data_IF_668702829921
#
_entry.id   IF_668702829921
#
_cell.length_a   1.000
_cell.length_b   1.000
_cell.length_c   1.000
_cell.angle_alpha   90.00
_cell.angle_beta   90.00
_cell.angle_gamma   90.00
#
_symmetry.space_group_name_H-M   'P 1'
#
loop_
_entity.id
_entity.type
_entity.pdbx_description
1 polymer ?
#
# COMPACT_ATOMS: atom_id res chain seq x y z
N UNK A 1 -68.86 13.35 19.48
CA UNK A 1 -67.14 13.01 19.97
C UNK A 1 -67.31 11.47 19.32
N UNK A 2 -67.77 10.31 19.34
CA UNK A 2 -67.20 9.09 19.12
C UNK A 2 -67.35 8.83 17.58
N UNK A 3 -67.86 9.53 16.83
CA UNK A 3 -67.74 9.28 15.28
C UNK A 3 -66.23 9.96 14.76
N UNK A 4 -66.11 11.36 15.34
CA UNK A 4 -64.95 12.34 15.21
C UNK A 4 -63.60 11.48 15.60
N UNK A 5 -63.85 10.68 16.38
CA UNK A 5 -62.73 9.68 17.12
C UNK A 5 -62.42 8.64 15.94
N UNK A 6 -63.63 8.23 15.52
CA UNK A 6 -63.33 7.01 14.24
C UNK A 6 -62.58 7.95 13.01
N UNK A 7 -63.47 8.32 12.77
CA UNK A 7 -62.68 9.40 11.68
C UNK A 7 -61.22 9.93 11.64
N UNK A 8 -60.63 9.90 12.85
CA UNK A 8 -59.40 10.39 13.09
C UNK A 8 -58.56 9.25 13.32
N UNK A 9 -58.71 8.19 13.58
CA UNK A 9 -57.90 6.73 13.87
C UNK A 9 -58.17 6.32 12.69
N UNK A 10 -59.02 5.82 11.95
CA UNK A 10 -59.18 5.50 10.19
C UNK A 10 -58.01 6.41 9.49
N UNK A 11 -58.15 7.72 9.72
CA UNK A 11 -57.23 8.62 9.52
C UNK A 11 -55.54 8.39 9.40
N UNK A 12 -55.80 8.27 10.84
CA UNK A 12 -54.25 8.06 10.90
C UNK A 12 -53.56 6.49 11.07
N UNK A 13 -54.26 5.64 10.61
CA UNK A 13 -54.27 4.38 10.07
C UNK A 13 -53.99 4.39 8.70
N UNK A 14 -54.87 5.17 8.21
CA UNK A 14 -54.18 5.55 6.73
C UNK A 14 -53.43 6.24 6.54
N UNK A 15 -52.62 7.56 7.05
CA UNK A 15 -51.97 7.66 7.06
C UNK A 15 -50.46 6.77 7.58
N UNK A 16 -50.35 5.98 8.19
CA UNK A 16 -49.48 5.11 8.86
C UNK A 16 -48.94 3.70 7.60
N UNK A 17 -50.30 3.56 6.97
CA UNK A 17 -50.16 2.90 5.61
C UNK A 17 -49.08 3.01 5.01
N UNK A 18 -49.93 4.55 4.41
CA UNK A 18 -49.14 5.52 3.13
C UNK A 18 -47.64 5.45 3.52
N UNK A 19 -47.42 5.84 4.02
CA UNK A 19 -46.35 6.14 4.81
C UNK A 19 -45.64 4.81 4.78
N UNK A 20 -46.14 3.96 5.81
CA UNK A 20 -45.03 2.23 5.44
C UNK A 20 -44.99 1.86 4.30
N UNK A 21 -45.90 2.16 2.95
CA UNK A 21 -45.78 1.98 1.60
C UNK A 21 -44.69 2.91 0.87
N UNK A 22 -44.70 4.15 1.19
CA UNK A 22 -43.29 5.28 0.61
C UNK A 22 -42.31 4.72 1.26
N UNK A 23 -42.04 4.09 2.39
CA UNK A 23 -40.84 3.14 2.87
C UNK A 23 -40.35 2.37 2.44
N UNK A 24 -40.85 1.44 2.26
CA UNK A 24 -40.90 -0.04 1.45
C UNK A 24 -40.53 0.44 0.13
N UNK A 25 -41.21 1.31 -0.80
CA UNK A 25 -40.53 2.14 -2.26
C UNK A 25 -39.50 2.35 -1.98
N UNK A 26 -39.52 3.15 -1.13
CA UNK A 26 -38.19 3.67 -0.73
C UNK A 26 -36.58 2.99 -0.67
N UNK A 27 -36.75 1.91 -0.05
CA UNK A 27 -36.05 1.23 0.38
C UNK A 27 -35.91 -0.04 -0.55
N UNK A 28 -36.72 -0.32 -0.99
CA UNK A 28 -36.55 -1.45 -2.79
C UNK A 28 -35.68 -0.68 -3.50
N UNK A 29 -36.46 0.68 -3.77
CA UNK A 29 -35.78 1.83 -4.92
C UNK A 29 -33.98 2.01 -4.47
N UNK A 30 -33.98 1.75 -3.30
CA UNK A 30 -32.14 2.07 -2.54
C UNK A 30 -31.51 0.28 -3.28
N UNK A 31 -32.39 -0.80 -2.99
CA UNK A 31 -31.62 -1.72 -3.12
C UNK A 31 -31.45 -2.41 -4.51
N UNK A 32 -32.21 -1.52 -5.25
CA UNK A 32 -32.13 -1.97 -6.84
C UNK A 32 -30.89 -0.89 -7.53
N UNK A 33 -31.24 0.23 -7.08
CA UNK A 33 -29.79 1.66 -7.69
C UNK A 33 -28.30 0.69 -7.08
N UNK A 34 -28.72 0.07 -5.72
CA UNK A 34 -27.32 -0.46 -5.07
C UNK A 34 -26.58 -1.66 -5.99
N UNK A 35 -27.57 -2.62 -6.36
CA UNK A 35 -27.37 -4.10 -7.39
C UNK A 35 -26.89 -3.49 -8.70
N UNK A 36 -27.32 -2.49 -9.24
CA UNK A 36 -26.89 -1.66 -10.42
C UNK A 36 -25.46 -0.99 -10.41
N UNK A 37 -25.17 -0.76 -9.79
CA UNK A 37 -23.97 0.13 -9.34
C UNK A 37 -22.85 -1.01 -9.28
N UNK A 38 -23.23 -2.19 -8.09
CA UNK A 38 -22.92 -3.28 -8.15
C UNK A 38 -21.91 -4.18 -9.37
N UNK A 39 -22.98 -4.55 -9.94
CA UNK A 39 -23.28 -4.96 -11.73
C UNK A 39 -22.53 -4.08 -12.45
N UNK A 40 -22.64 -2.90 -12.79
CA UNK A 40 -21.48 -1.78 -13.61
C UNK A 40 -19.89 -1.71 -12.61
N UNK A 41 -19.56 -2.01 -11.55
CA UNK A 41 -18.66 -2.00 -10.91
C UNK A 41 -18.19 -3.26 -11.21
N UNK A 42 -18.54 -4.71 -11.29
CA UNK A 42 -17.87 -5.72 -11.24
C UNK A 42 -17.81 -5.94 -12.79
N UNK A 43 -18.31 -5.58 -13.86
CA UNK A 43 -18.16 -5.60 -14.88
C UNK A 43 -17.06 -4.69 -15.54
N UNK A 44 -17.05 -3.47 -15.08
CA UNK A 44 -15.49 -3.15 -14.83
C UNK A 44 -14.29 -3.63 -14.76
N UNK A 45 -14.36 -4.23 -13.25
CA UNK A 45 -13.51 -4.71 -12.83
C UNK A 45 -13.49 -6.07 -13.39
N UNK A 46 -13.92 -7.10 -13.60
CA UNK A 46 -13.88 -7.58 -14.85
C UNK A 46 -13.41 -8.01 -16.31
N UNK A 47 -13.62 -6.26 -17.09
CA UNK A 47 -12.62 -5.55 -18.04
C UNK A 47 -11.31 -5.45 -17.72
N UNK A 48 -11.38 -4.95 -16.99
CA UNK A 48 -9.77 -4.54 -15.97
C UNK A 48 -8.85 -5.81 -15.79
N UNK A 49 -9.66 -6.88 -15.65
CA UNK A 49 -9.17 -8.61 -14.99
C UNK A 49 -8.55 -9.12 -16.54
N UNK A 50 -9.31 -9.09 -17.37
CA UNK A 50 -9.26 -9.84 -18.92
C UNK A 50 -7.97 -9.13 -19.27
N UNK A 51 -7.62 -7.74 -19.53
CA UNK A 51 -6.92 -6.75 -20.21
C UNK A 51 -5.49 -7.10 -19.60
N UNK A 52 -5.48 -7.78 -18.33
CA UNK A 52 -3.82 -8.28 -17.64
C UNK A 52 -3.64 -9.57 -18.00
N UNK A 53 -4.50 -10.69 -18.55
CA UNK A 53 -4.38 -11.99 -18.83
C UNK A 53 -3.85 -11.78 -19.99
N UNK A 54 -4.11 -10.84 -21.52
CA UNK A 54 -3.85 -10.90 -21.94
C UNK A 54 -2.39 -10.12 -22.82
N UNK A 55 -1.76 -9.47 -21.82
CA UNK A 55 -1.02 -8.25 -21.91
C UNK A 55 0.26 -8.76 -21.45
N UNK A 56 0.28 -9.33 -19.92
CA UNK A 56 1.30 -9.62 -18.93
C UNK A 56 1.74 -10.94 -18.98
N UNK A 57 2.77 -11.64 -20.28
CA UNK A 57 3.18 -13.03 -19.87
C UNK A 57 3.61 -13.39 -18.19
N UNK A 58 3.41 -14.55 -18.19
CA UNK A 58 4.21 -14.99 -16.88
C UNK A 58 5.15 -14.91 -16.77
N UNK A 59 5.94 -13.77 -16.31
CA UNK A 59 8.04 -13.81 -16.48
C UNK A 59 8.04 -15.18 -15.48
N UNK A 60 8.26 -16.54 -15.50
CA UNK A 60 8.34 -17.47 -14.90
C UNK A 60 10.39 -17.37 -14.43
N UNK A 61 10.38 -16.08 -15.50
CA UNK A 61 12.26 -16.20 -15.41
C UNK A 61 13.02 -15.15 -14.30
N UNK A 62 12.30 -14.74 -13.59
CA UNK A 62 12.46 -13.36 -13.15
C UNK A 62 13.28 -13.63 -11.89
N UNK A 63 13.64 -14.48 -11.32
CA UNK A 63 14.27 -15.16 -9.98
C UNK A 63 15.38 -16.05 -11.00
N UNK A 64 16.24 -15.57 -11.96
CA UNK A 64 17.36 -16.07 -12.30
C UNK A 64 18.59 -15.93 -11.37
N UNK A 65 19.49 -16.95 -11.46
CA UNK A 65 20.86 -16.87 -10.45
C UNK A 65 21.54 -15.93 -10.68
N UNK A 66 21.25 -15.14 -11.70
CA UNK A 66 22.23 -14.02 -12.41
C UNK A 66 21.38 -12.54 -11.22
N UNK A 67 19.89 -12.92 -11.64
CA UNK A 67 19.18 -11.36 -10.68
C UNK A 67 19.57 -11.82 -9.37
N UNK A 68 19.43 -13.02 -8.92
CA UNK A 68 19.47 -12.88 -7.60
C UNK A 68 21.00 -12.99 -6.90
N UNK A 69 22.02 -12.62 -7.57
CA UNK A 69 23.14 -12.51 -7.30
C UNK A 69 23.49 -11.40 -7.09
N UNK A 70 22.52 -10.49 -8.28
CA UNK A 70 22.72 -8.93 -8.22
C UNK A 70 22.15 -8.22 -7.31
N UNK A 71 20.55 -8.69 -6.27
CA UNK A 71 19.74 -8.62 -5.47
C UNK A 71 20.88 -9.06 -4.41
N UNK A 72 22.21 -9.43 -4.18
CA UNK A 72 22.94 -9.79 -3.11
C UNK A 72 24.47 -9.16 -3.18
N UNK A 73 24.64 -8.29 -4.23
CA UNK A 73 25.66 -7.32 -4.37
C UNK A 73 26.04 -6.26 -3.27
N UNK A 74 25.13 -5.95 -2.67
CA UNK A 74 25.19 -4.78 -1.48
C UNK A 74 24.46 -5.15 -0.07
N UNK A 75 25.42 -5.40 0.69
CA UNK A 75 25.27 -6.63 2.14
C UNK A 75 24.88 -5.80 3.25
N UNK A 76 24.23 -5.71 4.36
CA UNK A 76 24.29 -5.43 5.46
C UNK A 76 25.15 -3.77 5.97
N UNK A 77 26.32 -3.82 5.56
CA UNK A 77 27.50 -3.26 6.18
C UNK A 77 27.56 -2.04 4.80
N UNK A 78 27.24 -2.64 3.47
CA UNK A 78 27.16 -1.78 2.90
C UNK A 78 26.06 -0.71 2.92
N UNK A 79 24.79 -1.12 3.11
CA UNK A 79 23.63 -0.02 3.87
C UNK A 79 23.91 0.48 5.09
N UNK A 80 24.62 0.14 5.54
CA UNK A 80 24.70 0.93 7.04
C UNK A 80 26.50 1.75 6.65
N UNK A 81 27.28 1.66 5.57
CA UNK A 81 28.09 2.95 5.08
C UNK A 81 27.35 4.24 4.05
N UNK A 82 26.02 3.63 3.90
CA UNK A 82 25.39 4.59 3.51
C UNK A 82 24.99 5.90 4.40
N UNK A 83 24.84 5.51 5.72
CA UNK A 83 24.00 6.51 6.38
C UNK A 83 25.31 6.92 7.30
N UNK A 84 26.50 6.56 7.15
CA UNK A 84 27.65 6.97 7.63
C UNK A 84 28.16 8.08 6.57
N UNK A 85 27.74 7.65 5.21
CA UNK A 85 28.47 8.52 4.05
C UNK A 85 27.22 9.79 3.97
N UNK A 86 26.43 9.88 4.37
CA UNK A 86 25.28 10.66 4.68
C UNK A 86 24.83 11.42 5.88
N UNK A 87 26.18 11.43 6.86
CA UNK A 87 25.98 11.78 7.81
C UNK A 87 24.77 11.67 8.79
N UNK A 88 24.07 10.66 8.81
CA UNK A 88 23.19 10.87 9.33
C UNK A 88 23.07 10.02 10.42
N UNK A 89 22.51 9.91 11.83
CA UNK A 89 22.66 9.38 13.00
C UNK A 89 21.39 8.65 13.25
N UNK A 90 21.45 7.56 14.00
CA UNK A 90 20.26 6.67 14.23
C UNK A 90 19.53 7.41 15.21
N UNK A 91 17.88 6.70 14.72
CA UNK A 91 16.88 7.30 15.75
C UNK A 91 16.80 6.50 16.76
N UNK A 92 17.07 6.96 18.14
CA UNK A 92 17.66 6.21 19.24
C UNK A 92 16.21 5.64 19.43
N UNK A 93 15.21 6.80 19.82
CA UNK A 93 14.02 6.71 20.67
C UNK A 93 12.65 6.73 19.39
N UNK A 94 11.28 6.53 19.99
CA UNK A 94 10.43 6.44 19.50
C UNK A 94 9.21 8.42 19.65
N UNK A 95 10.03 8.68 20.59
CA UNK A 95 10.02 10.03 21.51
C UNK A 95 10.82 11.17 21.13
N UNK A 96 11.99 10.84 19.84
CA UNK A 96 12.86 11.94 19.85
C UNK A 96 12.50 12.09 17.85
N UNK A 97 11.87 11.25 17.65
CA UNK A 97 10.97 11.45 15.96
C UNK A 97 10.16 13.07 15.99
N UNK A 98 9.53 13.19 16.82
CA UNK A 98 9.03 14.56 16.80
C UNK A 98 9.87 16.03 16.32
N UNK A 99 10.92 15.83 17.29
CA UNK A 99 12.06 16.89 17.38
C UNK A 99 12.60 16.67 16.02
N UNK A 100 12.96 15.53 15.50
CA UNK A 100 13.80 15.08 13.86
C UNK A 100 13.26 15.82 13.02
N UNK A 101 11.65 15.19 12.97
CA UNK A 101 10.60 15.91 12.06
C UNK A 101 10.69 17.30 11.99
N UNK A 102 10.75 18.60 13.36
CA UNK A 102 10.40 19.74 13.09
C UNK A 102 12.14 20.22 13.00
N UNK A 103 13.19 19.56 12.94
CA UNK A 103 14.57 19.74 12.37
C UNK A 103 14.77 19.01 11.23
N UNK A 104 13.69 19.11 10.33
CA UNK A 104 13.89 18.50 9.00
C UNK A 104 14.90 17.01 8.65
N UNK A 105 14.86 16.13 9.78
CA UNK A 105 16.22 15.53 9.53
C UNK A 105 15.49 14.22 9.20
N UNK A 106 14.20 14.03 9.66
CA UNK A 106 12.68 13.03 9.21
C UNK A 106 11.68 13.30 8.50
N UNK A 107 10.63 12.67 7.36
CA UNK A 107 9.79 13.30 6.92
C UNK A 107 8.94 12.39 6.87
N UNK A 108 7.65 12.80 7.54
CA UNK A 108 6.42 11.57 7.27
C UNK A 108 6.42 11.17 5.90
N UNK A 109 6.27 9.70 5.82
CA UNK A 109 6.05 9.05 4.90
C UNK A 109 4.16 9.04 4.69
N UNK A 110 3.81 9.71 3.62
CA UNK A 110 2.19 9.98 3.49
C UNK A 110 1.81 8.72 2.73
N UNK A 111 0.03 8.40 3.51
CA UNK A 111 -0.91 7.28 3.39
C UNK A 111 -2.02 8.10 2.69
N UNK A 112 -2.15 8.88 1.17
CA UNK A 112 -3.25 8.79 0.40
C UNK A 112 -3.62 8.13 -0.44
N UNK A 113 -4.66 8.45 -0.77
CA UNK A 113 -5.44 7.62 -2.41
C UNK A 113 -4.13 7.86 -3.17
N UNK A 114 -3.46 8.60 -3.24
CA UNK A 114 -2.71 9.17 -4.48
C UNK A 114 -1.36 8.80 -4.46
N UNK A 115 -0.75 8.07 -3.43
CA UNK A 115 0.72 7.12 -3.03
C UNK A 115 0.18 6.24 -4.13
N UNK A 116 1.81 5.94 -4.73
CA UNK A 116 2.06 4.42 -5.17
C UNK A 116 1.98 3.51 -4.40
N UNK A 117 2.47 3.51 -3.45
CA UNK A 117 2.37 2.28 -2.23
C UNK A 117 1.38 2.51 -0.89
N UNK A 118 1.22 1.45 -0.48
CA UNK A 118 0.42 1.46 0.80
C UNK A 118 1.23 0.60 2.16
N UNK A 119 0.80 0.74 3.20
CA UNK A 119 1.81 0.27 4.56
C UNK A 119 1.16 -0.90 5.10
N UNK A 120 1.82 -2.30 4.77
CA UNK A 120 1.58 -3.45 4.87
C UNK A 120 2.13 -3.80 7.00
N UNK A 121 1.16 -3.58 7.92
CA UNK A 121 1.40 -3.51 8.90
C UNK A 121 2.47 -2.57 9.62
N UNK A 122 3.06 -1.21 9.25
CA UNK A 122 3.36 -0.52 9.68
C UNK A 122 2.77 0.58 10.20
N UNK A 123 2.86 0.35 11.50
CA UNK A 123 2.34 1.61 12.40
C UNK A 123 2.84 2.89 11.90
N UNK A 124 1.78 3.94 12.43
CA UNK A 124 1.76 5.18 11.86
C UNK A 124 2.60 6.01 12.72
N UNK A 125 3.63 5.42 13.62
CA UNK A 125 4.41 5.79 14.40
C UNK A 125 5.85 5.96 13.58
N UNK A 126 5.91 4.82 13.32
CA UNK A 126 6.89 4.24 12.44
C UNK A 126 7.23 4.63 11.07
N UNK A 127 6.25 5.58 10.44
CA UNK A 127 6.08 5.82 8.83
C UNK A 127 6.92 6.96 8.61
N UNK A 128 8.04 7.12 9.21
CA UNK A 128 9.53 8.47 8.78
C UNK A 128 10.46 7.21 7.91
N UNK A 129 11.08 8.18 7.26
CA UNK A 129 12.43 8.16 6.46
C UNK A 129 12.87 9.38 6.68
N UNK A 130 14.29 9.56 6.55
CA UNK A 130 15.20 11.05 5.96
C UNK A 130 15.04 11.62 4.71
N UNK A 131 14.58 13.01 4.57
CA UNK A 131 13.85 13.42 3.33
C UNK A 131 14.39 12.90 1.89
N UNK A 132 15.59 12.47 1.48
CA UNK A 132 16.09 11.88 0.69
C UNK A 132 15.45 10.31 0.19
N UNK A 133 15.21 9.78 1.49
CA UNK A 133 14.83 8.54 1.48
C UNK A 133 13.67 8.45 1.38
N UNK A 134 12.56 9.16 1.47
CA UNK A 134 11.22 9.56 1.55
C UNK A 134 10.96 10.05 0.26
N UNK A 135 11.72 10.69 -0.26
CA UNK A 135 11.58 10.96 -2.08
C UNK A 135 12.39 9.83 -2.69
N UNK A 136 13.12 9.10 -2.49
CA UNK A 136 13.73 7.95 -3.14
C UNK A 136 12.39 6.72 -2.81
N UNK A 137 11.58 6.49 -1.98
CA UNK A 137 10.28 5.75 -2.05
C UNK A 137 9.62 6.03 -3.22
N UNK A 138 9.07 7.29 -3.53
CA UNK A 138 8.06 7.78 -4.25
C UNK A 138 9.07 7.84 -5.85
N UNK A 139 9.96 7.64 -5.60
CA UNK A 139 10.71 7.70 -7.33
C UNK A 139 10.49 6.33 -7.70
N UNK A 140 10.94 5.45 -6.33
CA UNK A 140 10.82 4.06 -6.98
C UNK A 140 9.63 3.22 -7.22
N UNK A 141 8.57 3.48 -6.60
CA UNK A 141 6.81 3.55 -6.87
C UNK A 141 6.63 4.30 -8.57
N UNK A 142 7.09 5.37 -8.51
CA UNK A 142 6.87 5.97 -9.64
C UNK A 142 7.61 5.19 -10.78
N UNK A 143 8.66 5.04 -10.64
CA UNK A 143 9.84 3.84 -11.48
C UNK A 143 9.29 2.55 -11.94
N UNK A 144 8.36 2.18 -11.07
CA UNK A 144 7.46 0.73 -11.08
C UNK A 144 6.34 1.11 -11.96
N UNK A 145 5.18 2.11 -11.60
CA UNK A 145 4.28 2.06 -11.97
C UNK A 145 5.35 2.66 -13.70
N UNK A 146 6.25 3.38 -14.10
CA UNK A 146 6.25 3.45 -15.70
C UNK A 146 6.30 2.30 -16.46
N UNK A 147 7.03 1.23 -15.51
CA UNK A 147 7.31 -0.03 -16.11
C UNK A 147 6.01 -0.77 -16.69
N UNK A 148 5.53 -0.46 -15.27
CA UNK A 148 3.91 -1.38 -15.59
C UNK A 148 3.23 -0.79 -16.78
N UNK A 149 3.21 0.51 -17.26
CA UNK A 149 3.10 1.53 -18.24
C UNK A 149 3.29 0.73 -19.83
N UNK A 150 4.48 0.99 -19.59
CA UNK A 150 5.44 0.62 -20.79
C UNK A 150 5.28 -1.27 -21.35
N UNK A 151 4.94 -1.81 -20.70
CA UNK A 151 4.41 -2.82 -20.32
C UNK A 151 2.87 -3.34 -20.83
N UNK A 152 2.21 -2.21 -21.02
CA UNK A 152 0.66 -2.40 -21.18
C UNK A 152 -0.15 -2.52 -20.26
N UNK A 153 0.36 -2.81 -18.90
CA UNK A 153 -0.19 -3.42 -17.72
C UNK A 153 -0.87 -1.84 -17.47
N UNK A 154 -2.05 -2.60 -16.81
CA UNK A 154 -2.96 -0.84 -16.22
C UNK A 154 -2.23 0.05 -15.46
N UNK A 155 -2.85 1.17 -15.34
CA UNK A 155 -2.41 2.21 -14.58
C UNK A 155 -2.49 2.06 -12.93
N UNK A 156 -2.09 2.13 -12.45
CA UNK A 156 -2.11 2.30 -10.64
C UNK A 156 -2.06 1.44 -9.88
N UNK A 157 -1.04 0.30 -9.92
CA UNK A 157 -0.53 -0.68 -9.21
C UNK A 157 -0.06 -0.20 -7.63
N UNK A 158 -0.32 -0.30 -6.36
CA UNK A 158 0.67 -0.15 -5.15
C UNK A 158 1.41 -1.25 -4.84
N UNK A 159 2.78 -0.40 -4.34
CA UNK A 159 3.47 -1.60 -3.51
C UNK A 159 3.30 -1.67 -1.99
N UNK A 160 3.91 -3.10 -1.81
CA UNK A 160 3.64 -2.75 -0.33
C UNK A 160 4.71 -2.76 1.08
N UNK A 161 4.80 -1.39 1.15
CA UNK A 161 5.68 -1.17 2.15
C UNK A 161 5.24 -1.33 3.73
N UNK A 162 6.48 -2.33 4.29
CA UNK A 162 6.38 -3.70 5.37
C UNK A 162 7.08 -2.95 6.44
N UNK A 163 7.83 -2.09 5.93
CA UNK A 163 8.96 -1.46 6.84
C UNK A 163 9.71 -0.39 6.74
N UNK A 164 9.54 0.82 7.38
CA UNK A 164 10.23 2.11 7.15
C UNK A 164 11.58 2.46 8.85
N UNK A 165 11.21 3.01 9.85
CA UNK A 165 11.65 3.42 10.76
C UNK A 165 11.70 2.62 11.96
N UNK A 166 12.72 2.29 12.41
CA UNK A 166 12.50 1.62 13.48
C UNK A 166 13.74 1.71 14.57
N UNK A 167 13.52 2.92 16.14
CA UNK A 167 14.50 3.21 16.61
C UNK A 167 15.44 2.09 17.41
N UNK A 168 16.38 2.48 17.47
CA UNK A 168 17.17 1.68 18.16
C UNK A 168 17.09 0.69 19.40
N UNK A 169 15.86 1.62 20.16
CA UNK A 169 15.86 1.09 21.35
C UNK A 169 15.15 0.16 21.32
N UNK A 170 14.64 -0.24 20.37
CA UNK A 170 14.10 -1.75 20.52
C UNK A 170 14.34 -3.20 20.31
N UNK A 171 15.88 -3.08 20.62
CA UNK A 171 16.65 -3.62 20.30
C UNK A 171 17.70 -4.22 21.57
N UNK A 172 17.28 -3.56 22.74
CA UNK A 172 18.31 -3.35 23.67
C UNK A 172 18.36 -5.14 25.06
N UNK A 173 17.64 -5.87 24.59
CA UNK A 173 17.33 -7.35 25.55
C UNK A 173 18.09 -8.45 24.62
N UNK A 174 19.08 -7.54 23.55
CA UNK A 174 20.29 -8.93 22.58
C UNK A 174 21.82 -8.39 23.41
N UNK A 175 22.09 -7.72 24.38
CA UNK A 175 23.23 -7.56 24.57
C UNK A 175 24.07 -8.79 25.25
N UNK A 176 23.96 -9.31 25.98
CA UNK A 176 24.29 -10.28 26.52
C UNK A 176 25.63 -11.44 25.67
N UNK A 177 25.23 -11.31 24.13
CA UNK A 177 26.07 -12.42 23.89
C UNK A 177 27.09 -11.55 22.58
N UNK A 178 27.46 -10.87 21.77
CA UNK A 178 27.92 -10.46 20.66
C UNK A 178 28.49 -8.92 20.47
N UNK A 179 29.84 -9.24 20.63
CA UNK A 179 30.12 -7.81 20.98
C UNK A 179 30.55 -7.05 19.76
N UNK A 180 30.39 -7.56 18.54
CA UNK A 180 31.06 -7.34 17.16
C UNK A 180 29.67 -7.13 15.69
N UNK A 181 28.74 -7.15 16.20
CA UNK A 181 27.53 -6.89 15.66
C UNK A 181 27.42 -5.74 15.79
N UNK A 182 26.77 -4.72 14.62
CA UNK A 182 26.96 -3.24 14.67
C UNK A 182 25.07 -3.58 15.69
N UNK A 183 24.81 -2.53 16.38
CA UNK A 183 23.81 -2.60 17.36
C UNK A 183 22.34 -2.31 16.57
N UNK A 184 22.71 -1.51 15.57
CA UNK A 184 21.67 -0.85 15.37
C UNK A 184 21.66 -1.65 13.65
N UNK A 185 20.08 -1.41 12.78
CA UNK A 185 19.91 -1.93 11.93
C UNK A 185 20.00 -0.43 11.02
N UNK A 186 19.85 -0.33 9.30
CA UNK A 186 19.35 0.30 8.46
C UNK A 186 18.42 1.46 8.53
N UNK A 187 17.74 0.59 9.17
CA UNK A 187 15.99 1.42 9.62
C UNK A 187 16.04 2.40 10.51
N UNK A 188 17.32 2.16 11.37
CA UNK A 188 16.87 3.01 12.55
C UNK A 188 17.76 4.33 12.03
N UNK A 189 18.38 4.52 11.47
CA UNK A 189 18.64 5.66 10.52
C UNK A 189 17.77 6.23 9.56
N UNK A 190 16.60 5.78 9.16
CA UNK A 190 15.70 6.09 8.50
C UNK A 190 15.87 6.24 6.94
N UNK A 191 17.06 5.31 6.72
CA UNK A 191 17.42 5.66 5.14
C UNK A 191 16.98 4.45 4.13
N UNK A 192 16.36 3.19 4.95
CA UNK A 192 15.90 1.99 5.22
C UNK A 192 14.37 1.74 4.78
N UNK A 193 13.91 0.83 4.19
CA UNK A 193 12.38 0.75 4.05
C UNK A 193 12.21 -1.03 3.63
N UNK A 194 11.22 -1.66 3.62
CA UNK A 194 11.05 -3.20 2.94
C UNK A 194 9.92 -2.69 2.30
N UNK A 195 9.63 -3.46 1.34
CA UNK A 195 9.11 -3.64 0.01
C UNK A 195 8.81 -5.19 0.29
N UNK A 196 7.19 -5.47 0.98
CA UNK A 196 6.84 -6.86 0.50
C UNK A 196 6.60 -7.11 -0.64
N UNK A 197 7.06 -8.24 -1.18
CA UNK A 197 6.58 -8.84 -2.39
C UNK A 197 5.84 -9.79 -2.98
N UNK A 198 4.55 -9.99 -1.71
CA UNK A 198 3.64 -10.83 -2.12
C UNK A 198 2.23 -10.33 -1.61
N UNK A 199 2.34 -8.78 -1.64
CA UNK A 199 0.57 -8.35 -1.56
C UNK A 199 1.42 -7.13 -2.10
N UNK A 200 0.38 -6.44 -3.53
CA UNK A 200 -0.18 -5.50 -4.12
C UNK A 200 -1.33 -5.11 -4.10
N UNK A 201 -1.49 -3.75 -4.48
CA UNK A 201 -3.08 -3.32 -4.03
C UNK A 201 -3.41 -2.46 -5.92
N UNK A 202 -4.04 -3.46 -6.71
CA UNK A 202 -4.72 -2.63 -7.80
C UNK A 202 -5.97 -1.86 -7.54
N UNK A 203 -5.48 -0.53 -8.06
CA UNK A 203 -6.24 0.66 -7.53
C UNK A 203 -7.57 0.33 -8.83
N UNK A 204 -8.61 0.18 -8.44
CA UNK A 204 -10.19 -0.56 -9.17
C UNK A 204 -10.75 1.36 -9.34
N UNK A 205 -11.67 1.81 -10.33
CA UNK A 205 -12.64 2.54 -10.62
C UNK A 205 -13.21 2.89 -9.43
N UNK A 206 -13.80 4.46 -9.00
CA UNK A 206 -14.27 4.63 -7.45
C UNK A 206 -15.77 4.82 -8.26
N UNK A 207 -16.83 4.23 -7.71
CA UNK A 207 -17.97 4.19 -7.47
C UNK A 207 -18.46 5.35 -7.60
N UNK A 208 -19.48 5.99 -8.27
CA UNK A 208 -20.41 7.23 -8.27
C UNK A 208 -20.96 7.29 -6.92
N UNK A 209 -19.98 8.55 -6.48
CA UNK A 209 -20.40 8.78 -4.95
C UNK A 209 -21.92 8.91 -4.30
N UNK A 210 -22.55 9.75 -5.03
CA UNK A 210 -23.72 10.06 -5.03
C UNK A 210 -25.27 9.27 -4.92
N UNK A 211 -24.87 8.58 -4.68
CA UNK A 211 -25.83 7.07 -4.80
C UNK A 211 -25.76 6.15 -3.04
N UNK A 212 -27.22 5.52 -3.34
CA UNK A 212 -27.33 5.13 -2.01
C UNK A 212 -26.51 3.22 -2.28
N UNK A 213 -25.68 3.15 -1.55
CA UNK A 213 -24.94 1.51 -1.55
C UNK A 213 -23.20 1.78 -2.03
N UNK A 214 -23.13 3.44 -1.92
CA UNK A 214 -20.89 3.70 -2.05
C UNK A 214 -20.59 3.44 -1.20
N UNK A 215 -20.18 3.16 -0.32
CA UNK A 215 -19.41 2.27 1.13
C UNK A 215 -19.63 0.84 1.01
N UNK A 216 -20.84 0.20 0.25
CA UNK A 216 -20.60 -0.85 0.69
C UNK A 216 -19.96 -1.62 -0.86
N UNK A 217 -19.97 -0.74 -2.13
CA UNK A 217 -19.30 -0.68 -3.13
C UNK A 217 -18.04 -0.78 -2.89
N UNK A 218 -17.65 0.75 -2.35
CA UNK A 218 -15.58 0.64 -2.15
C UNK A 218 -15.62 -0.49 -1.15
N UNK A 219 -15.97 -0.47 -0.30
CA UNK A 219 -15.58 -1.65 0.26
C UNK A 219 -15.33 -3.47 0.17
N UNK A 220 -16.59 -3.38 -1.35
CA UNK A 220 -15.95 -4.60 -2.38
C UNK A 220 -14.89 -4.59 -2.97
N UNK A 221 -14.52 -2.81 -3.57
CA UNK A 221 -13.68 -2.54 -4.19
C UNK A 221 -12.32 -2.29 -3.46
N UNK A 222 -12.18 -2.18 -2.85
CA UNK A 222 -10.76 -2.22 -1.77
C UNK A 222 -10.54 -4.16 -1.73
N UNK A 223 -11.15 -4.56 -1.38
CA UNK A 223 -10.91 -5.96 -1.11
C UNK A 223 -10.59 -6.33 -2.89
N UNK A 224 -11.33 -6.06 -3.93
CA UNK A 224 -10.86 -6.85 -4.80
C UNK A 224 -9.57 -6.79 -5.43
N UNK A 225 -9.39 -5.22 -5.00
CA UNK A 225 -7.78 -4.31 -5.18
C UNK A 225 -6.86 -5.66 -4.79
N UNK A 226 -6.79 -5.57 -3.43
CA UNK A 226 -6.13 -6.73 -3.26
C UNK A 226 -6.18 -8.15 -3.49
N UNK A 227 -7.15 -8.79 -3.81
CA UNK A 227 -7.30 -9.59 -4.91
C UNK A 227 -6.62 -9.98 -5.88
N UNK A 228 -7.38 -8.90 -6.71
CA UNK A 228 -6.55 -8.80 -8.19
C UNK A 228 -4.94 -8.28 -8.17
N UNK A 229 -4.31 -7.97 -7.16
CA UNK A 229 -2.69 -7.43 -6.62
C UNK A 229 -2.33 -8.86 -6.26
N UNK A 230 -2.67 -9.97 -5.31
CA UNK A 230 -2.81 -11.25 -5.29
C UNK A 230 -2.80 -12.38 -6.14
N UNK A 231 -3.55 -12.34 -6.92
CA UNK A 231 -3.87 -13.14 -8.40
C UNK A 231 -2.72 -13.00 -9.46
N UNK A 232 -1.89 -11.65 -9.39
CA UNK A 232 -0.72 -11.11 -10.15
C UNK A 232 0.46 -10.77 -9.73
N UNK A 233 0.56 -11.52 -8.14
CA UNK A 233 1.85 -11.00 -7.18
C UNK A 233 3.15 -11.39 -8.22
N UNK A 234 3.12 -13.04 -8.83
CA UNK A 234 4.36 -12.84 -9.25
C UNK A 234 4.48 -12.08 -10.61
N UNK A 235 3.57 -11.71 -10.94
CA UNK A 235 4.08 -11.15 -12.25
C UNK A 235 4.61 -9.57 -11.91
N UNK A 236 4.02 -8.75 -11.10
CA UNK A 236 4.04 -7.55 -10.41
C UNK A 236 5.17 -7.82 -9.63
N UNK A 237 6.29 -8.65 -8.83
CA UNK A 237 6.93 -9.15 -8.27
C UNK A 237 8.26 -9.00 -9.41
N UNK A 238 8.15 -9.16 -10.45
CA UNK A 238 9.32 -9.15 -11.68
C UNK A 238 9.42 -7.88 -11.68
N UNK A 239 8.34 -7.65 -12.00
CA UNK A 239 8.23 -5.61 -12.47
C UNK A 239 8.88 -4.94 -11.30
N UNK A 240 8.62 -5.55 -9.91
CA UNK A 240 9.10 -4.95 -9.07
C UNK A 240 10.51 -4.90 -8.90
N UNK A 241 11.13 -6.60 -9.43
CA UNK A 241 12.54 -6.51 -9.32
C UNK A 241 13.18 -6.21 -9.92
N UNK A 242 12.85 -5.72 -11.54
CA UNK A 242 13.11 -4.96 -12.17
C UNK A 242 13.38 -3.78 -12.44
N UNK A 243 12.47 -3.06 -11.42
CA UNK A 243 12.79 -1.58 -10.87
C UNK A 243 13.89 -1.53 -10.21
N UNK A 244 13.75 -2.78 -9.03
CA UNK A 244 14.96 -2.12 -7.94
C UNK A 244 15.99 -2.50 -8.56
N UNK A 245 16.23 -3.31 -9.90
CA UNK A 245 18.08 -3.69 -10.00
C UNK A 245 18.01 -2.30 -11.20
N UNK A 246 17.27 -1.45 -12.08
CA UNK A 246 17.36 -0.78 -12.53
C UNK A 246 18.44 0.33 -11.58
N UNK A 247 16.85 0.66 -11.07
CA UNK A 247 17.61 1.61 -9.72
C UNK A 247 19.21 1.71 -8.98
N UNK A 248 19.50 0.40 -8.76
CA UNK A 248 20.52 -0.10 -8.05
C UNK A 248 21.73 0.40 -8.96
N UNK A 249 21.58 -0.62 -10.58
CA UNK A 249 22.54 -0.03 -11.89
C UNK A 249 22.67 1.32 -12.05
N UNK A 250 21.88 1.87 -11.61
CA UNK A 250 21.27 3.83 -11.63
C UNK A 250 22.52 4.31 -10.61
N UNK A 251 22.37 3.55 -9.94
CA UNK A 251 23.40 4.41 -8.27
C UNK A 251 22.21 5.25 -7.54
N UNK A 252 21.19 4.73 -7.36
CA UNK A 252 19.84 5.26 -6.62
C UNK A 252 19.25 4.89 -5.27
N UNK A 253 20.04 3.41 -5.26
CA UNK A 253 19.58 2.35 -4.39
C UNK A 253 20.54 1.39 -4.01
N UNK A 254 20.44 1.13 -2.75
CA UNK A 254 21.07 -0.45 -2.54
C UNK A 254 19.98 -1.35 -2.64
N UNK A 255 19.70 -2.76 -2.57
CA UNK A 255 18.87 -3.77 -2.41
C UNK A 255 19.24 -4.66 -2.01
N UNK A 256 18.58 -5.35 -0.60
CA UNK A 256 19.10 -7.08 -0.33
C UNK A 256 17.41 -7.83 -0.75
N UNK A 257 17.64 -8.62 -1.32
CA UNK A 257 16.27 -9.47 -1.41
C UNK A 257 16.60 -10.78 -0.34
N UNK A 258 15.63 -10.74 0.82
CA UNK A 258 15.29 -11.28 1.54
C UNK A 258 14.12 -12.34 1.92
N UNK A 259 14.73 -13.73 1.51
CA UNK A 259 13.51 -14.74 0.94
C UNK A 259 12.79 -15.06 1.88
N UNK A 260 13.51 -15.24 3.35
CA UNK A 260 12.39 -15.69 4.74
C UNK A 260 11.52 -14.88 5.36
N UNK A 261 12.13 -12.88 5.14
CA UNK A 261 11.49 -12.19 5.26
C UNK A 261 10.39 -12.07 4.05
N UNK A 262 10.25 -12.27 2.97
CA UNK A 262 9.64 -12.11 2.03
C UNK A 262 9.85 -10.49 1.59
N UNK A 263 11.03 -10.23 1.64
CA UNK A 263 10.82 -8.32 1.26
C UNK A 263 11.85 -7.98 0.24
N UNK A 264 12.02 -7.18 -0.44
CA UNK A 264 13.40 -6.39 -0.51
C UNK A 264 13.42 -5.69 0.41
N UNK A 265 14.69 -5.76 1.09
CA UNK A 265 15.32 -4.42 2.21
C UNK A 265 15.79 -3.18 1.32
N UNK A 266 15.45 -2.15 1.20
CA UNK A 266 15.72 -1.15 0.59
C UNK A 266 16.79 -0.04 0.92
N UNK A 267 17.79 0.46 0.58
CA UNK A 267 18.71 1.33 1.24
C UNK A 267 18.66 2.62 -0.07
N UNK A 268 18.16 4.09 0.27
CA UNK A 268 18.13 4.92 -0.60
C UNK A 268 19.71 5.82 -0.83
N UNK A 269 20.46 6.20 -1.82
CA UNK A 269 21.39 6.78 -1.81
C UNK A 269 21.36 8.21 -1.73
N UNK A 270 22.16 9.13 -1.32
CA UNK A 270 21.59 10.71 -1.64
C UNK A 270 21.83 11.16 -2.77
#
# INVERSE_FOLDING_TARGET
MKKQLIYLAVGLLGGAIVSGVLLVNYFQNREHKAQQQLTEFLEAAQRHDRGYYSGLPIYEDWRSAERERQLRTYLLNDHLRVAQQAAVQPVTSEEDIPTLVELNRLSPIDNTTETKYYFFNVPDKHRYLVPFAARGLEELAARFQKILKEREVYEHVKIAVSSALRPANYQNNLRSRNANASIISSHSYGISFDIFYDDFYVYLPEPIEETAGAEAVDAVRRQLGFLMGRARRRQFQAILADTILQLQTEGRLYAIWEPNQRCYHVTILP
#
